data_IF_138066910685
#
_entry.id   IF_138066910685
#
_cell.length_a   1.000
_cell.length_b   1.000
_cell.length_c   1.000
_cell.angle_alpha   90.00
_cell.angle_beta   90.00
_cell.angle_gamma   90.00
#
_symmetry.space_group_name_H-M   'P 1'
#
loop_
_entity.id
_entity.type
_entity.pdbx_description
1 polymer ?
#
# COMPACT_ATOMS: atom_id res chain seq x y z
N UNK A 1 36.61 -61.44 -19.51
CA UNK A 1 37.32 -61.79 -18.38
C UNK A 1 38.36 -60.38 -17.39
N UNK A 2 37.60 -60.38 -16.44
CA UNK A 2 38.45 -59.57 -15.27
C UNK A 2 38.07 -57.97 -15.24
N UNK A 3 37.00 -57.60 -14.36
CA UNK A 3 36.67 -56.46 -13.42
C UNK A 3 37.66 -56.03 -12.08
N UNK A 4 37.24 -55.03 -12.13
CA UNK A 4 37.84 -53.91 -10.69
C UNK A 4 38.95 -53.32 -10.48
N UNK A 5 39.32 -52.45 -10.51
CA UNK A 5 38.91 -51.30 -9.79
C UNK A 5 38.26 -50.23 -9.15
N UNK A 6 37.68 -49.66 -8.15
CA UNK A 6 36.97 -48.21 -7.87
C UNK A 6 38.25 -47.22 -7.56
N UNK A 7 38.07 -45.87 -8.05
CA UNK A 7 37.83 -44.54 -7.24
C UNK A 7 37.15 -43.82 -7.48
N UNK A 8 36.16 -43.42 -6.82
CA UNK A 8 35.25 -42.04 -7.17
C UNK A 8 35.78 -40.64 -6.75
N UNK A 9 34.90 -39.34 -6.88
CA UNK A 9 35.55 -38.26 -6.27
C UNK A 9 36.58 -37.47 -6.63
N UNK A 10 36.54 -36.37 -7.30
CA UNK A 10 35.31 -35.27 -7.44
C UNK A 10 36.33 -33.48 -8.29
N UNK A 11 35.48 -32.67 -8.38
CA UNK A 11 35.43 -31.79 -8.66
C UNK A 11 36.86 -31.17 -10.16
N UNK A 12 36.50 -30.99 -10.77
CA UNK A 12 36.76 -29.61 -11.73
C UNK A 12 35.86 -29.08 -13.05
N UNK A 13 34.72 -28.68 -12.18
CA UNK A 13 34.20 -27.51 -12.74
C UNK A 13 33.72 -26.25 -12.41
N UNK A 14 35.12 -25.70 -12.59
CA UNK A 14 34.90 -24.18 -12.37
C UNK A 14 34.33 -23.36 -13.41
N UNK A 15 33.52 -22.73 -12.80
CA UNK A 15 33.02 -21.30 -13.63
C UNK A 15 32.99 -21.01 -14.79
N UNK A 16 31.68 -20.56 -14.94
CA UNK A 16 31.18 -19.77 -16.18
C UNK A 16 30.51 -18.79 -15.31
N UNK A 17 30.75 -17.41 -15.12
CA UNK A 17 30.20 -16.23 -14.73
C UNK A 17 29.41 -15.69 -16.13
N UNK A 18 28.08 -15.68 -15.65
CA UNK A 18 27.01 -14.68 -16.60
C UNK A 18 26.86 -13.75 -16.13
N UNK A 19 27.66 -12.71 -16.81
CA UNK A 19 27.17 -11.06 -17.07
C UNK A 19 27.63 -10.09 -18.28
N UNK A 20 26.48 -9.60 -18.62
CA UNK A 20 25.63 -9.03 -18.44
C UNK A 20 25.16 -8.67 -19.53
N UNK A 21 23.91 -8.55 -20.36
CA UNK A 21 23.75 -7.31 -21.29
C UNK A 21 22.82 -6.38 -20.40
N UNK A 22 23.10 -5.45 -20.61
CA UNK A 22 22.35 -4.25 -19.91
C UNK A 22 21.98 -3.83 -21.02
N UNK A 23 20.21 -4.63 -21.48
CA UNK A 23 19.46 -4.02 -22.38
C UNK A 23 18.84 -2.64 -21.61
N UNK A 24 18.97 -1.43 -22.30
CA UNK A 24 17.99 -0.48 -22.39
C UNK A 24 16.45 -0.80 -22.09
N UNK A 25 16.27 -1.34 -20.63
CA UNK A 25 14.35 -1.12 -20.50
C UNK A 25 13.81 0.15 -20.84
N UNK A 26 13.42 0.37 -22.34
CA UNK A 26 12.34 0.85 -22.08
C UNK A 26 11.37 1.24 -21.29
N UNK A 27 10.85 1.93 -20.50
CA UNK A 27 10.02 2.19 -19.79
C UNK A 27 8.60 2.12 -20.17
N UNK A 28 8.15 1.00 -20.44
CA UNK A 28 6.80 0.62 -21.18
C UNK A 28 5.83 0.95 -20.74
N UNK A 29 5.52 2.16 -19.60
CA UNK A 29 5.03 2.65 -18.68
C UNK A 29 3.86 1.67 -17.90
N UNK A 30 4.63 1.06 -18.06
CA UNK A 30 3.38 -0.37 -17.41
C UNK A 30 4.24 -0.76 -16.32
N UNK A 31 3.41 -0.42 -15.46
CA UNK A 31 4.15 -1.22 -13.89
C UNK A 31 3.31 -2.12 -13.08
N UNK A 32 4.08 -3.25 -12.96
CA UNK A 32 3.38 -4.93 -12.17
C UNK A 32 3.12 -4.37 -10.42
N UNK A 33 1.58 -4.10 -10.32
CA UNK A 33 1.20 -4.29 -9.50
C UNK A 33 0.53 -5.62 -8.93
N UNK A 34 0.25 -5.13 -7.00
CA UNK A 34 -0.52 -6.69 -6.78
C UNK A 34 -1.87 -5.96 -6.27
N UNK A 35 -2.38 -6.46 -7.14
CA UNK A 35 -4.31 -6.09 -6.86
C UNK A 35 -5.24 -7.36 -6.74
N UNK A 36 -6.03 -7.01 -5.79
CA UNK A 36 -7.34 -8.02 -5.24
C UNK A 36 -8.50 -8.01 -6.04
N UNK A 37 -9.12 -9.19 -6.69
CA UNK A 37 -10.80 -9.29 -7.29
C UNK A 37 -11.36 -9.29 -5.87
N UNK A 38 -12.50 -8.29 -5.69
CA UNK A 38 -13.04 -8.21 -4.72
C UNK A 38 -14.87 -8.53 -4.84
N UNK A 39 -15.08 -9.74 -4.80
CA UNK A 39 -16.39 -10.30 -5.16
C UNK A 39 -17.35 -10.05 -4.08
N UNK A 40 -17.22 -9.34 -3.19
CA UNK A 40 -18.19 -8.57 -2.14
C UNK A 40 -19.00 -7.55 -2.15
N UNK A 41 -18.28 -6.44 -3.27
CA UNK A 41 -18.50 -5.41 -3.57
C UNK A 41 -19.88 -5.90 -4.43
N UNK A 42 -20.97 -4.78 -3.73
CA UNK A 42 -22.19 -5.08 -4.62
C UNK A 42 -22.30 -3.57 -5.64
N UNK A 43 -23.32 -3.65 -7.10
CA UNK A 43 -23.35 -3.06 -7.65
C UNK A 43 -24.54 -2.23 -7.85
N UNK A 44 -24.92 -1.32 -7.11
CA UNK A 44 -26.46 -0.86 -7.31
C UNK A 44 -26.55 0.40 -8.88
N UNK A 45 -27.61 0.18 -9.91
CA UNK A 45 -27.36 0.72 -10.44
C UNK A 45 -28.73 1.15 -11.10
N UNK A 46 -29.47 2.76 -10.71
CA UNK A 46 -30.68 3.52 -10.83
C UNK A 46 -31.42 2.54 -9.54
N UNK A 47 -30.66 2.50 -8.59
CA UNK A 47 -31.72 1.86 -7.04
C UNK A 47 -31.85 0.47 -7.30
N UNK A 48 -31.58 -0.16 -8.66
CA UNK A 48 -31.58 -2.07 -8.48
C UNK A 48 -30.13 -2.15 -8.29
N UNK A 49 -30.25 -3.88 -7.79
CA UNK A 49 -28.90 -4.59 -7.85
C UNK A 49 -28.53 -4.90 -9.32
N UNK A 50 -27.56 -4.43 -9.65
CA UNK A 50 -26.97 -4.72 -11.08
C UNK A 50 -25.95 -5.60 -10.61
N UNK A 51 -24.89 -6.40 -11.83
CA UNK A 51 -24.16 -7.19 -11.96
C UNK A 51 -23.23 -6.64 -13.06
N UNK A 52 -22.11 -6.28 -13.21
CA UNK A 52 -21.44 -5.92 -14.40
C UNK A 52 -20.90 -7.42 -15.18
N UNK A 53 -21.17 -7.40 -16.06
CA UNK A 53 -20.65 -9.16 -17.07
C UNK A 53 -19.72 -8.19 -18.66
N UNK A 54 -19.37 -8.87 -18.53
CA UNK A 54 -18.14 -8.99 -20.03
C UNK A 54 -19.08 -9.38 -21.47
N UNK A 55 -18.45 -9.27 -22.00
CA UNK A 55 -19.60 -9.33 -23.35
C UNK A 55 -19.40 -10.93 -23.72
N UNK A 56 -18.89 -12.46 -22.81
CA UNK A 56 -19.27 -13.24 -22.86
C UNK A 56 -20.22 -13.77 -21.91
N UNK A 57 -20.57 -12.36 -21.05
CA UNK A 57 -21.50 -12.65 -19.74
C UNK A 57 -21.49 -12.94 -18.79
N UNK A 58 -20.14 -13.38 -18.95
CA UNK A 58 -18.79 -13.63 -17.09
C UNK A 58 -19.66 -12.52 -16.16
N UNK A 59 -19.77 -12.88 -15.08
CA UNK A 59 -19.62 -11.50 -13.99
C UNK A 59 -18.36 -11.42 -13.93
N UNK A 60 -18.48 -9.98 -14.05
CA UNK A 60 -16.94 -9.37 -13.44
C UNK A 60 -17.27 -8.43 -11.98
N UNK A 61 -15.66 -8.69 -11.10
CA UNK A 61 -16.15 -8.23 -10.08
C UNK A 61 -15.06 -6.74 -9.59
N UNK A 62 -14.99 -6.14 -8.81
CA UNK A 62 -14.40 -4.79 -8.61
C UNK A 62 -13.18 -5.27 -8.36
N UNK A 63 -11.88 -4.83 -8.61
CA UNK A 63 -10.25 -4.59 -8.47
C UNK A 63 -10.29 -3.54 -7.02
N UNK A 64 -9.22 -4.07 -6.57
CA UNK A 64 -8.82 -3.28 -5.27
C UNK A 64 -7.13 -3.04 -5.16
N UNK A 65 -7.27 -2.15 -5.71
CA UNK A 65 -5.61 -1.82 -5.88
C UNK A 65 -5.32 -0.39 -4.59
N UNK A 66 -4.34 -0.44 -3.70
CA UNK A 66 -4.01 1.17 -2.81
C UNK A 66 -5.07 1.57 -2.55
N UNK A 67 -5.87 1.01 -1.91
CA UNK A 67 -6.79 1.58 -0.84
C UNK A 67 -8.00 1.62 -1.73
N UNK A 68 -7.89 2.07 -3.19
CA UNK A 68 -9.28 2.12 -4.01
C UNK A 68 -9.73 1.01 -4.67
N UNK A 69 -11.27 1.02 -4.97
CA UNK A 69 -11.96 0.35 -5.78
C UNK A 69 -12.08 1.08 -6.83
N UNK A 70 -11.30 -0.24 -8.05
CA UNK A 70 -11.55 -0.04 -9.26
C UNK A 70 -12.44 -0.83 -9.74
N UNK A 71 -13.91 -0.31 -10.71
CA UNK A 71 -14.72 -1.36 -11.52
C UNK A 71 -14.72 -1.23 -13.02
N UNK A 72 -15.34 -2.09 -13.57
CA UNK A 72 -15.32 -2.84 -15.15
C UNK A 72 -15.63 -1.39 -15.79
N UNK A 73 -15.17 0.07 -16.18
CA UNK A 73 -15.56 0.96 -16.80
C UNK A 73 -16.38 0.81 -17.79
N UNK A 74 -15.92 -0.48 -18.68
CA UNK A 74 -17.22 -0.42 -20.24
C UNK A 74 -18.34 -1.33 -19.37
N UNK A 75 -18.24 -2.06 -18.60
CA UNK A 75 -19.80 -2.91 -18.19
C UNK A 75 -20.50 -1.23 -17.44
N UNK A 76 -19.91 -0.54 -16.78
CA UNK A 76 -20.15 0.63 -16.16
C UNK A 76 -21.35 1.42 -17.42
N UNK A 77 -20.29 1.85 -18.24
CA UNK A 77 -20.39 2.97 -19.52
C UNK A 77 -21.68 2.08 -20.10
N UNK A 78 -21.83 1.31 -20.23
CA UNK A 78 -22.76 0.43 -21.22
C UNK A 78 -24.47 0.45 -20.26
N UNK A 79 -23.74 0.24 -19.17
CA UNK A 79 -25.25 0.31 -18.51
C UNK A 79 -26.10 2.37 -18.35
N UNK A 80 -24.63 2.80 -18.47
CA UNK A 80 -25.24 4.14 -18.26
C UNK A 80 -25.52 4.59 -20.07
N UNK A 81 -25.82 4.02 -20.81
CA UNK A 81 -25.92 4.07 -22.44
C UNK A 81 -24.61 4.84 -23.09
N UNK A 82 -23.15 4.89 -22.34
CA UNK A 82 -22.24 5.50 -22.78
C UNK A 82 -21.35 4.31 -23.54
N UNK A 83 -20.85 4.48 -24.57
CA UNK A 83 -19.71 4.22 -25.20
C UNK A 83 -18.44 3.82 -25.05
N UNK A 84 -17.61 2.71 -24.70
CA UNK A 84 -15.98 2.71 -23.92
C UNK A 84 -15.42 1.84 -25.03
N UNK A 85 -14.62 3.16 -26.25
CA UNK A 85 -13.41 2.25 -27.06
C UNK A 85 -12.38 2.50 -26.39
N UNK A 86 -11.17 1.27 -26.65
CA UNK A 86 -9.81 1.22 -26.15
C UNK A 86 -8.84 1.21 -27.88
N UNK A 87 -8.34 2.64 -28.34
CA UNK A 87 -6.98 2.41 -29.47
C UNK A 87 -5.83 2.04 -28.98
N UNK A 88 -5.73 1.03 -29.32
CA UNK A 88 -4.09 0.40 -28.81
C UNK A 88 -3.17 0.57 -29.29
N UNK A 89 -2.82 1.77 -30.27
CA UNK A 89 -2.39 2.30 -31.23
C UNK A 89 -1.40 3.48 -30.14
N UNK A 90 -2.38 4.37 -29.84
CA UNK A 90 -2.40 5.95 -29.23
C UNK A 90 -2.45 5.32 -27.58
N UNK A 91 -2.74 4.23 -27.28
CA UNK A 91 -3.24 3.51 -25.58
C UNK A 91 -3.87 4.77 -24.95
N UNK A 92 -5.23 5.24 -25.86
CA UNK A 92 -6.09 6.18 -25.73
C UNK A 92 -7.52 5.25 -25.43
N UNK A 93 -8.22 5.60 -24.39
CA UNK A 93 -9.74 5.06 -23.94
C UNK A 93 -10.45 6.33 -24.10
N UNK A 94 -11.46 6.45 -25.07
CA UNK A 94 -12.69 7.23 -25.35
C UNK A 94 -14.03 6.60 -24.58
N UNK A 95 -14.61 7.62 -23.87
CA UNK A 95 -15.76 7.32 -23.42
C UNK A 95 -17.08 8.59 -24.19
N UNK A 96 -17.79 8.07 -25.02
CA UNK A 96 -19.02 8.91 -25.58
C UNK A 96 -20.43 8.51 -25.33
N UNK A 97 -21.11 9.76 -25.01
CA UNK A 97 -22.29 9.88 -24.75
C UNK A 97 -23.13 9.84 -25.67
N UNK A 98 -22.68 9.75 -27.00
CA UNK A 98 -23.66 10.15 -28.08
C UNK A 98 -23.14 8.98 -28.86
N UNK A 99 -23.93 8.00 -28.66
CA UNK A 99 -24.43 6.53 -29.54
C UNK A 99 -24.21 6.22 -31.01
N UNK A 100 -22.82 6.37 -31.55
CA UNK A 100 -22.52 6.37 -32.62
C UNK A 100 -20.89 5.97 -32.82
N UNK A 101 -20.88 4.27 -31.92
CA UNK A 101 -19.84 3.77 -32.23
C UNK A 101 -20.46 2.39 -31.73
N UNK A 102 -19.67 1.04 -32.50
CA UNK A 102 -19.88 -0.39 -31.49
C UNK A 102 -18.25 -0.89 -31.27
N UNK A 103 -18.08 0.04 -29.89
CA UNK A 103 -16.98 -0.88 -29.61
C UNK A 103 -16.99 -2.21 -29.50
N UNK A 104 -15.83 -3.34 -29.54
CA UNK A 104 -15.46 -4.50 -29.29
C UNK A 104 -14.42 -4.53 -28.46
N UNK A 105 -15.06 -5.31 -27.41
CA UNK A 105 -13.58 -5.35 -26.66
C UNK A 105 -11.70 -6.50 -27.28
N UNK A 106 -11.14 -4.90 -26.81
CA UNK A 106 -10.05 -5.74 -26.61
C UNK A 106 -9.66 -6.74 -25.65
N UNK A 107 -8.76 -8.06 -26.41
CA UNK A 107 -8.23 -9.12 -25.01
C UNK A 107 -6.71 -8.73 -25.14
N UNK A 108 -6.43 -8.62 -24.11
CA UNK A 108 -4.66 -8.09 -24.06
C UNK A 108 -4.04 -10.13 -24.14
N UNK A 109 -4.91 -11.22 -23.80
CA UNK A 109 -4.59 -12.20 -24.09
C UNK A 109 -4.31 -12.88 -25.40
N UNK A 110 -4.84 -12.41 -26.48
CA UNK A 110 -4.47 -12.55 -27.91
C UNK A 110 -3.80 -11.75 -28.27
N UNK A 111 -2.51 -11.70 -28.45
CA UNK A 111 -1.50 -11.14 -29.36
C UNK A 111 -1.16 -12.65 -30.42
N UNK A 112 -2.10 -12.25 -31.40
CA UNK A 112 -1.53 -12.88 -32.94
C UNK A 112 -1.28 -11.34 -34.11
N UNK A 113 -0.06 -10.80 -33.98
CA UNK A 113 0.71 -10.57 -34.78
C UNK A 113 -0.01 -9.25 -35.87
N UNK A 114 1.01 -8.35 -35.91
CA UNK A 114 1.47 -7.90 -37.48
C UNK A 114 1.99 -6.89 -37.24
N UNK A 115 3.39 -6.59 -37.09
CA UNK A 115 3.90 -5.24 -37.78
C UNK A 115 5.85 -4.65 -38.00
N UNK A 116 6.36 -5.95 -38.28
CA UNK A 116 7.58 -5.29 -38.55
C UNK A 116 7.66 -3.75 -38.75
N UNK A 117 8.56 -2.76 -38.89
CA UNK A 117 9.90 -2.77 -39.30
C UNK A 117 11.25 -2.60 -39.00
N UNK A 118 12.34 -3.46 -39.53
CA UNK A 118 13.91 -3.55 -39.39
C UNK A 118 14.31 -1.84 -39.64
N UNK A 119 14.97 -1.74 -39.06
CA UNK A 119 16.45 -0.61 -39.99
C UNK A 119 17.39 -0.63 -38.57
N UNK A 120 18.76 -1.80 -38.79
CA UNK A 120 19.68 -1.37 -39.10
C UNK A 120 20.65 -0.09 -39.85
N UNK A 121 21.71 0.80 -39.40
CA UNK A 121 23.26 0.57 -38.96
C UNK A 121 23.37 1.21 -37.74
N UNK A 122 24.58 1.18 -36.92
CA UNK A 122 25.98 0.92 -37.79
C UNK A 122 27.17 1.33 -36.08
N UNK A 123 27.97 0.22 -36.48
CA UNK A 123 29.24 0.20 -35.35
C UNK A 123 30.30 1.32 -35.35
N UNK A 124 31.01 1.54 -34.23
CA UNK A 124 32.21 1.73 -33.68
C UNK A 124 32.54 1.46 -31.89
N UNK A 125 33.19 0.47 -31.99
CA UNK A 125 34.77 0.59 -31.48
C UNK A 125 34.88 2.01 -30.73
N UNK A 126 35.61 2.45 -29.85
CA UNK A 126 36.85 1.19 -28.85
C UNK A 126 36.35 1.58 -27.26
N UNK A 127 38.05 0.98 -26.72
CA UNK A 127 38.64 1.14 -25.69
C UNK A 127 38.25 1.02 -23.71
N UNK A 128 38.52 0.24 -23.30
CA UNK A 128 39.06 -0.68 -22.07
C UNK A 128 39.93 0.62 -21.58
N UNK A 129 39.94 0.35 -20.01
CA UNK A 129 40.46 0.33 -18.82
C UNK A 129 39.81 0.03 -17.42
N UNK A 130 40.37 -0.81 -17.51
CA UNK A 130 40.39 -1.29 -15.91
C UNK A 130 41.36 -0.39 -14.65
N UNK A 131 40.33 -0.32 -13.56
CA UNK A 131 41.38 -0.23 -12.64
C UNK A 131 40.44 -0.99 -11.28
N UNK A 132 41.29 -2.00 -10.66
CA UNK A 132 40.71 -2.02 -9.45
C UNK A 132 41.10 -1.47 -8.07
N UNK A 133 40.10 -1.27 -7.05
CA UNK A 133 41.00 -1.82 -6.07
C UNK A 133 39.80 -2.21 -4.30
N UNK A 134 39.45 -2.94 -4.26
CA UNK A 134 39.86 -3.56 -2.47
C UNK A 134 39.11 -3.51 -1.36
N UNK A 135 38.21 -4.71 -1.18
CA UNK A 135 37.47 -4.96 -0.13
C UNK A 135 38.59 -4.67 0.99
N UNK A 136 38.46 -4.72 2.00
CA UNK A 136 38.66 -5.70 3.53
C UNK A 136 38.16 -5.89 4.32
N UNK A 137 37.32 -6.76 4.95
CA UNK A 137 36.89 -7.14 6.15
C UNK A 137 37.42 -7.37 6.94
N UNK A 138 36.96 -7.24 8.02
CA UNK A 138 37.60 -7.67 9.23
C UNK A 138 36.77 -7.71 10.65
N UNK A 139 36.33 -9.06 11.08
CA UNK A 139 35.48 -9.79 12.19
C UNK A 139 35.75 -8.76 13.34
N UNK A 140 35.03 -8.66 14.41
CA UNK A 140 34.50 -9.22 15.13
C UNK A 140 33.58 -8.72 16.43
N UNK A 141 33.11 -9.88 17.09
CA UNK A 141 31.75 -9.98 17.99
C UNK A 141 30.37 -9.83 17.62
N UNK A 142 29.42 -11.01 17.50
CA UNK A 142 27.89 -11.45 17.77
C UNK A 142 27.67 -10.82 19.08
N UNK A 143 26.69 -9.26 18.36
CA UNK A 143 25.61 -9.61 18.75
C UNK A 143 24.06 -10.47 18.55
N UNK A 144 23.54 -10.37 19.40
CA UNK A 144 22.00 -11.49 19.66
C UNK A 144 21.50 -10.86 18.01
N UNK A 145 20.68 -11.84 17.37
CA UNK A 145 20.07 -11.86 16.04
C UNK A 145 18.93 -10.75 17.04
N UNK A 146 18.43 -9.62 16.23
CA UNK A 146 16.99 -8.83 16.24
C UNK A 146 15.96 -9.97 15.50
N UNK A 147 14.85 -10.21 16.33
CA UNK A 147 13.71 -10.87 15.71
C UNK A 147 12.73 -9.82 14.96
N UNK A 148 13.03 -9.90 13.29
CA UNK A 148 12.25 -8.25 13.00
C UNK A 148 11.56 -8.57 12.17
N UNK A 149 9.89 -9.78 13.06
CA UNK A 149 8.89 -9.70 11.96
C UNK A 149 7.38 -9.13 13.09
N UNK A 150 7.73 -9.14 14.15
CA UNK A 150 6.75 -8.50 15.55
C UNK A 150 5.60 -7.71 14.30
N UNK A 151 4.41 -7.69 14.28
CA UNK A 151 3.49 -6.87 14.06
C UNK A 151 3.31 -6.68 12.07
N UNK A 152 4.19 -7.35 11.74
CA UNK A 152 4.46 -7.04 10.07
C UNK A 152 3.11 -7.83 9.23
N UNK A 153 2.57 -9.07 10.04
CA UNK A 153 1.28 -9.70 9.10
C UNK A 153 0.30 -9.84 10.07
N UNK A 154 -0.87 -10.95 9.27
CA UNK A 154 -1.97 -10.57 10.72
C UNK A 154 -1.70 -11.59 11.81
N UNK A 155 -0.90 -12.84 11.22
CA UNK A 155 -0.26 -13.90 11.82
C UNK A 155 0.81 -12.95 13.00
N UNK A 156 1.40 -12.44 13.09
CA UNK A 156 2.38 -11.67 14.00
C UNK A 156 1.58 -10.52 14.24
N UNK A 157 0.75 -10.53 14.47
CA UNK A 157 -0.28 -9.13 15.03
C UNK A 157 0.17 -8.74 17.07
N UNK A 158 0.62 -7.66 16.84
CA UNK A 158 0.51 -7.35 18.12
C UNK A 158 0.20 -7.42 19.10
N UNK A 159 -0.18 -7.74 20.51
CA UNK A 159 -1.03 -8.10 21.42
C UNK A 159 -1.53 -6.86 21.81
N UNK A 160 -2.87 -6.89 22.38
CA UNK A 160 -3.17 -5.60 23.18
C UNK A 160 -2.55 -5.29 24.18
N UNK A 161 -2.31 -3.95 24.34
CA UNK A 161 -1.05 -3.53 25.59
C UNK A 161 0.29 -3.73 24.91
N UNK A 162 0.59 -4.40 24.27
CA UNK A 162 1.68 -4.09 23.68
C UNK A 162 2.16 -2.96 22.52
N UNK A 163 2.93 -2.15 22.65
CA UNK A 163 3.86 -1.62 21.60
C UNK A 163 4.45 -1.98 20.53
N UNK A 164 4.75 -1.27 19.51
CA UNK A 164 5.99 -1.50 18.18
C UNK A 164 6.56 0.25 18.09
N UNK A 165 7.78 0.48 17.96
CA UNK A 165 8.27 1.14 17.89
C UNK A 165 9.02 1.34 16.22
N UNK A 166 8.71 2.17 15.27
CA UNK A 166 9.36 2.53 14.10
C UNK A 166 9.79 3.61 13.46
N UNK A 167 10.57 4.19 12.71
CA UNK A 167 10.77 5.20 11.62
C UNK A 167 10.58 5.50 10.59
N UNK A 168 9.60 6.20 10.10
CA UNK A 168 9.21 6.35 8.90
C UNK A 168 9.36 7.76 8.36
N UNK A 169 10.70 7.41 7.47
CA UNK A 169 10.73 8.63 6.47
C UNK A 169 9.72 8.85 5.80
N UNK A 170 10.04 10.07 5.05
CA UNK A 170 9.24 10.32 3.57
C UNK A 170 9.42 11.30 3.38
N UNK A 171 9.11 10.96 1.73
CA UNK A 171 9.74 11.84 0.36
C UNK A 171 9.22 11.59 -0.39
N UNK A 172 8.36 12.56 -1.51
CA UNK A 172 7.49 12.37 -2.23
C UNK A 172 7.95 12.50 -3.96
N UNK A 173 9.32 12.34 -3.62
CA UNK A 173 10.45 12.77 -4.75
C UNK A 173 10.41 14.34 -5.53
N UNK A 174 9.48 15.32 -4.52
CA UNK A 174 9.51 16.48 -5.20
C UNK A 174 9.91 17.51 -4.37
N UNK A 175 10.56 17.15 -3.30
CA UNK A 175 11.90 18.23 -2.48
C UNK A 175 10.97 17.80 -1.30
N UNK A 176 9.77 17.60 -0.73
CA UNK A 176 8.96 17.27 0.22
C UNK A 176 9.34 16.05 1.36
N UNK A 177 9.97 16.50 2.35
CA UNK A 177 10.99 15.08 2.96
C UNK A 177 10.54 15.45 4.95
N UNK A 178 9.77 14.58 5.18
CA UNK A 178 10.20 14.22 6.92
C UNK A 178 10.43 13.26 7.11
N UNK A 179 10.83 12.64 8.57
CA UNK A 179 11.58 11.63 8.87
C UNK A 179 10.29 11.39 10.61
N UNK A 180 10.28 10.53 11.23
CA UNK A 180 9.67 10.52 12.79
C UNK A 180 10.04 9.14 13.12
N UNK A 181 9.76 8.97 14.35
CA UNK A 181 9.82 7.62 15.32
C UNK A 181 8.68 7.87 15.53
N UNK A 182 7.86 6.77 15.57
CA UNK A 182 6.64 6.71 15.69
C UNK A 182 6.75 5.41 17.51
N UNK A 183 5.89 5.18 18.20
CA UNK A 183 5.64 4.10 19.11
C UNK A 183 4.44 4.48 19.41
N UNK A 184 3.41 2.90 18.69
CA UNK A 184 2.55 2.94 18.58
C UNK A 184 1.58 1.61 19.68
N UNK A 185 0.83 1.69 20.27
CA UNK A 185 0.26 0.46 21.13
C UNK A 185 -1.23 0.89 21.14
N UNK A 186 -1.73 -0.63 21.38
CA UNK A 186 -3.29 -0.34 21.37
C UNK A 186 -4.16 -0.86 22.94
N UNK A 187 -4.48 0.22 23.52
CA UNK A 187 -4.62 0.13 24.56
C UNK A 187 -5.67 -0.59 24.94
N UNK A 188 -6.55 -0.23 24.28
CA UNK A 188 -8.15 -0.85 24.57
C UNK A 188 -9.06 -1.07 23.35
N UNK A 189 -9.74 -2.07 23.19
CA UNK A 189 -10.30 -2.41 21.68
C UNK A 189 -11.87 -2.58 22.53
N UNK A 190 -13.03 -1.56 22.54
CA UNK A 190 -14.06 -2.48 23.00
C UNK A 190 -15.39 -2.60 22.62
N UNK A 191 -16.01 -3.21 21.94
CA UNK A 191 -17.20 -3.71 20.81
C UNK A 191 -18.43 -2.11 21.15
N UNK A 192 -19.17 -1.69 20.36
CA UNK A 192 -20.19 -0.81 20.63
C UNK A 192 -21.28 -0.82 19.53
N UNK A 193 -22.17 -0.38 20.46
CA UNK A 193 -23.32 -0.80 19.38
C UNK A 193 -23.63 0.76 18.03
N UNK A 194 -24.63 0.49 17.36
CA UNK A 194 -24.77 0.78 16.65
C UNK A 194 -25.73 2.96 16.80
N UNK A 195 -26.74 2.70 18.15
CA UNK A 195 -26.65 3.84 18.99
C UNK A 195 -25.51 4.38 19.60
N UNK A 196 -24.75 3.48 19.81
CA UNK A 196 -23.27 4.49 20.66
C UNK A 196 -22.74 5.08 20.01
N UNK A 197 -22.68 4.88 18.37
CA UNK A 197 -22.04 5.48 17.32
C UNK A 197 -22.70 6.95 17.02
N UNK A 198 -24.08 7.14 17.37
CA UNK A 198 -25.19 8.30 17.24
C UNK A 198 -24.69 9.46 18.43
N UNK A 199 -24.03 8.57 19.39
CA UNK A 199 -23.98 9.18 20.77
C UNK A 199 -22.78 9.87 20.76
N UNK A 200 -21.96 9.48 19.74
CA UNK A 200 -20.52 10.09 19.46
C UNK A 200 -20.97 11.16 18.57
N UNK A 201 -21.87 11.65 17.87
CA UNK A 201 -22.32 12.40 17.25
C UNK A 201 -22.52 12.24 15.94
N UNK A 202 -22.32 11.07 15.25
CA UNK A 202 -22.63 11.09 13.68
C UNK A 202 -23.64 9.98 13.85
N UNK A 203 -24.14 9.83 12.11
CA UNK A 203 -25.58 9.22 11.97
C UNK A 203 -25.28 7.65 12.09
N UNK A 204 -26.46 7.37 12.94
CA UNK A 204 -26.51 5.65 12.69
C UNK A 204 -26.25 5.05 11.50
N UNK A 205 -25.36 4.10 11.73
CA UNK A 205 -24.92 3.27 10.70
C UNK A 205 -26.39 2.69 10.54
N UNK A 206 -26.54 2.09 9.20
CA UNK A 206 -27.59 0.78 8.79
C UNK A 206 -26.95 -0.62 9.31
N UNK A 207 -28.45 -1.29 9.59
CA UNK A 207 -27.81 -2.62 9.91
C UNK A 207 -27.40 -3.15 8.72
N UNK A 208 -26.47 -3.90 9.28
CA UNK A 208 -25.66 -4.61 8.21
C UNK A 208 -25.20 -6.27 9.08
N UNK A 209 -25.10 -7.40 8.05
CA UNK A 209 -24.92 -8.50 8.63
C UNK A 209 -23.61 -8.77 8.83
N UNK A 210 -22.91 -8.33 7.97
CA UNK A 210 -21.54 -8.43 8.15
C UNK A 210 -20.45 -7.41 8.73
N UNK A 211 -20.77 -6.28 9.03
CA UNK A 211 -20.39 -5.07 9.66
C UNK A 211 -20.75 -4.99 10.82
N UNK A 212 -20.16 -4.96 12.33
CA UNK A 212 -19.78 -4.87 13.86
C UNK A 212 -19.00 -3.37 13.59
N UNK A 213 -18.82 -2.80 15.11
CA UNK A 213 -17.63 -1.79 15.31
C UNK A 213 -17.20 -2.35 16.63
N UNK A 214 -16.25 -1.47 16.77
CA UNK A 214 -14.97 -1.30 17.90
C UNK A 214 -14.39 0.16 18.35
N UNK A 215 -14.53 0.74 18.70
CA UNK A 215 -14.12 2.06 19.64
C UNK A 215 -12.56 1.56 20.18
N UNK A 216 -11.57 1.48 19.65
CA UNK A 216 -10.30 0.88 19.66
C UNK A 216 -9.44 2.50 20.26
N UNK A 217 -8.75 2.47 21.50
CA UNK A 217 -8.10 3.42 22.58
C UNK A 217 -6.94 2.91 21.88
N UNK A 218 -6.01 4.55 21.17
CA UNK A 218 -4.29 4.15 20.93
C UNK A 218 -3.42 5.03 21.75
N UNK A 219 -2.30 4.72 22.29
CA UNK A 219 -1.27 5.44 22.72
C UNK A 219 -0.21 5.69 21.74
N UNK A 220 -0.14 6.53 21.12
CA UNK A 220 0.76 7.37 20.85
C UNK A 220 2.21 8.00 20.45
N UNK A 221 3.16 7.58 20.49
CA UNK A 221 4.38 8.41 20.87
C UNK A 221 5.64 8.90 19.85
N UNK A 222 5.50 10.26 19.18
CA UNK A 222 6.68 10.47 18.37
C UNK A 222 7.34 11.33 18.75
N UNK A 223 8.82 10.79 18.49
CA UNK A 223 9.80 11.56 18.77
C UNK A 223 10.53 11.48 17.18
N UNK A 224 10.99 12.77 17.65
CA UNK A 224 12.07 13.67 16.79
C UNK A 224 11.01 13.46 15.14
N UNK A 225 9.73 14.06 15.27
CA UNK A 225 9.33 14.16 14.04
C UNK A 225 9.55 15.50 13.45
N UNK A 226 10.14 15.68 12.12
CA UNK A 226 11.34 16.79 11.94
C UNK A 226 10.74 16.59 10.12
N UNK A 227 10.86 17.83 9.58
CA UNK A 227 10.73 18.77 8.87
C UNK A 227 12.10 19.18 7.81
N UNK A 228 12.09 17.84 6.93
CA UNK A 228 13.68 17.74 6.35
C UNK A 228 13.65 18.84 5.47
N UNK A 229 12.90 19.23 4.49
CA UNK A 229 12.96 19.98 3.26
C UNK A 229 11.62 20.20 2.62
N UNK A 230 11.66 21.31 2.00
CA UNK A 230 10.81 21.44 0.64
C UNK A 230 11.13 21.70 -0.11
N UNK A 231 11.40 21.23 -1.12
CA UNK A 231 12.32 22.45 -2.44
C UNK A 231 11.10 22.23 -3.69
N UNK A 232 10.16 23.00 -4.55
CA UNK A 232 9.89 23.46 -5.35
C UNK A 232 8.67 24.19 -5.70
N UNK A 233 8.48 24.75 -6.75
CA UNK A 233 7.04 25.69 -7.21
C UNK A 233 6.75 26.64 -6.42
N UNK A 234 5.53 27.32 -6.64
CA UNK A 234 4.77 28.12 -5.56
C UNK A 234 4.06 27.65 -4.48
N UNK A 235 3.76 26.42 -4.19
CA UNK A 235 2.96 25.48 -3.01
C UNK A 235 4.24 25.08 -1.78
N UNK A 236 5.35 25.93 -1.55
CA UNK A 236 6.10 25.60 -0.84
C UNK A 236 5.37 25.87 0.64
N UNK A 237 5.84 24.64 1.67
CA UNK A 237 5.64 25.20 3.25
C UNK A 237 6.84 25.06 3.65
N UNK A 238 6.75 26.88 4.13
CA UNK A 238 7.90 27.32 5.48
C UNK A 238 7.84 26.56 6.54
N UNK A 239 6.70 26.23 6.99
CA UNK A 239 6.20 25.52 8.42
C UNK A 239 5.16 24.29 8.08
N UNK A 240 5.39 23.22 8.58
CA UNK A 240 4.19 21.97 8.73
C UNK A 240 3.67 22.25 10.20
N UNK A 241 2.44 21.43 10.32
CA UNK A 241 1.65 21.43 11.79
C UNK A 241 2.19 20.02 12.20
N UNK A 242 2.17 19.87 13.32
CA UNK A 242 3.12 18.66 13.80
C UNK A 242 1.82 17.66 14.24
N UNK A 243 0.73 17.91 14.16
CA UNK A 243 -0.39 17.01 14.54
C UNK A 243 -1.00 16.35 12.78
N UNK A 244 -1.05 17.48 12.49
CA UNK A 244 -1.70 17.04 10.66
C UNK A 244 -0.28 16.04 10.12
N UNK A 245 0.82 16.84 9.94
CA UNK A 245 1.94 16.06 9.23
C UNK A 245 2.83 14.62 10.36
N UNK A 246 2.81 14.60 11.44
CA UNK A 246 2.86 13.57 12.15
C UNK A 246 1.84 12.66 12.73
N UNK A 247 0.52 13.08 12.56
CA UNK A 247 -0.59 11.69 12.57
C UNK A 247 0.10 10.39 12.18
N UNK A 248 -0.11 9.05 13.16
CA UNK A 248 -0.21 7.70 12.34
C UNK A 248 -0.99 7.28 11.64
N UNK A 249 -0.88 6.67 10.31
CA UNK A 249 -1.47 6.62 9.15
C UNK A 249 -2.63 5.17 9.93
N UNK A 250 -3.83 5.29 9.93
CA UNK A 250 -4.52 4.22 10.26
C UNK A 250 -5.12 3.94 9.00
N UNK A 251 -5.02 2.47 8.58
CA UNK A 251 -5.37 2.19 7.40
C UNK A 251 -6.75 1.48 7.46
N UNK A 252 -6.98 1.03 8.24
CA UNK A 252 -8.63 0.59 8.86
C UNK A 252 -8.04 -1.39 9.38
N UNK A 253 -8.60 -2.23 8.79
CA UNK A 253 -8.69 -3.67 9.83
C UNK A 253 -8.46 -4.69 8.58
N UNK A 254 -8.15 -5.81 9.22
CA UNK A 254 -7.72 -6.66 8.45
C UNK A 254 -7.94 -8.07 8.97
N UNK A 255 -8.62 -9.30 8.87
CA UNK A 255 -8.52 -10.10 8.86
C UNK A 255 -7.73 -11.20 8.34
N UNK A 256 -7.58 -12.60 9.01
CA UNK A 256 -6.96 -13.89 8.49
C UNK A 256 -6.72 -14.32 7.04
N UNK A 257 -7.92 -13.84 5.86
CA UNK A 257 -7.96 -14.42 5.10
C UNK A 257 -7.24 -12.98 3.51
N UNK A 258 -6.98 -11.96 4.43
CA UNK A 258 -6.09 -11.06 4.08
C UNK A 258 -7.07 -9.69 3.47
N UNK A 259 -8.00 -10.08 4.05
CA UNK A 259 -9.44 -9.44 3.29
C UNK A 259 -9.39 -8.07 4.05
N UNK A 260 -9.53 -6.57 4.08
CA UNK A 260 -9.73 -5.64 4.75
C UNK A 260 -11.12 -4.70 4.44
N UNK A 261 -10.98 -4.14 5.66
CA UNK A 261 -11.90 -3.21 5.49
C UNK A 261 -11.35 -1.72 5.85
N UNK A 262 -11.18 -0.71 4.47
CA UNK A 262 -10.37 -0.29 4.75
C UNK A 262 -10.73 1.30 5.61
N UNK A 263 -9.86 2.02 6.37
CA UNK A 263 -10.70 2.96 6.54
C UNK A 263 -11.19 3.21 8.67
N UNK A 264 -11.25 4.18 9.10
CA UNK A 264 -11.72 4.64 10.13
C UNK A 264 -11.97 5.70 11.01
N UNK A 265 -12.75 6.26 11.43
CA UNK A 265 -13.36 7.48 11.86
C UNK A 265 -12.18 8.10 13.32
N UNK A 266 -10.89 9.14 12.81
CA UNK A 266 -10.17 9.00 13.60
C UNK A 266 -10.16 10.30 14.60
N UNK A 267 -11.25 11.24 14.20
CA UNK A 267 -11.49 12.56 13.92
C UNK A 267 -13.46 12.62 14.34
N UNK A 268 -13.82 13.91 14.52
CA UNK A 268 -14.77 14.11 14.56
C UNK A 268 -15.70 14.11 15.26
N UNK A 269 -15.30 13.36 16.77
CA UNK A 269 -15.93 13.06 18.02
C UNK A 269 -15.55 13.07 19.14
N UNK A 270 -16.05 13.17 19.94
CA UNK A 270 -15.33 13.36 21.68
C UNK A 270 -14.37 12.05 21.58
N UNK A 271 -12.80 12.60 22.47
CA UNK A 271 -11.33 12.13 22.79
C UNK A 271 -11.00 11.07 21.04
N UNK A 272 -11.29 11.31 20.16
CA UNK A 272 -11.47 11.12 19.05
C UNK A 272 -9.32 11.43 18.51
N UNK A 273 -8.42 10.42 18.22
CA UNK A 273 -7.28 10.23 18.15
C UNK A 273 -6.56 11.70 17.92
N UNK A 274 -7.15 11.79 16.53
CA UNK A 274 -6.99 13.31 15.73
C UNK A 274 -6.68 14.10 16.96
N UNK A 275 -8.33 14.49 17.55
CA UNK A 275 -8.54 15.78 18.52
C UNK A 275 -7.07 15.70 19.95
N UNK A 276 -7.32 14.59 20.14
CA UNK A 276 -6.29 14.35 21.27
C UNK A 276 -4.46 14.67 20.85
N UNK A 277 -4.28 14.54 19.69
CA UNK A 277 -2.78 14.73 19.22
C UNK A 277 -2.86 16.29 18.60
N UNK A 278 -3.85 16.70 18.47
CA UNK A 278 -4.15 18.72 18.30
C UNK A 278 -3.67 18.72 19.40
N UNK A 279 -4.76 18.19 20.16
CA UNK A 279 -4.23 19.01 22.12
C UNK A 279 -2.54 19.15 22.63
N UNK A 280 -2.45 17.34 22.63
CA UNK A 280 -0.93 17.22 23.16
C UNK A 280 0.16 17.69 22.26
N UNK A 281 -0.40 18.42 20.92
CA UNK A 281 0.81 19.45 20.05
C UNK A 281 0.59 21.16 20.57
N UNK A 282 -0.52 21.36 21.12
CA UNK A 282 -1.10 22.89 21.55
C UNK A 282 -1.00 23.50 20.11
N UNK A 283 -1.59 22.95 18.95
CA UNK A 283 -1.35 23.15 17.10
C UNK A 283 0.17 23.56 16.92
N UNK A 284 1.27 22.96 17.56
CA UNK A 284 2.47 23.39 17.30
C UNK A 284 2.53 23.30 16.00
N UNK A 285 3.63 24.26 15.46
CA UNK A 285 3.82 23.92 13.73
C UNK A 285 5.83 24.03 13.84
N UNK A 286 6.09 23.19 13.10
CA UNK A 286 7.44 23.56 13.10
C UNK A 286 7.96 23.96 11.31
N UNK A 287 9.48 24.17 11.56
CA UNK A 287 10.19 24.95 10.28
C UNK A 287 11.30 23.48 9.78
N UNK A 288 11.43 23.91 8.82
CA UNK A 288 12.53 23.34 8.05
C UNK A 288 14.12 22.67 9.00
N UNK A 289 14.10 21.73 9.66
CA UNK A 289 15.44 21.46 10.66
C UNK A 289 14.90 21.19 11.50
N UNK A 290 13.52 21.72 12.38
CA UNK A 290 13.01 21.58 13.77
C UNK A 290 12.61 20.50 13.60
N UNK A 291 12.55 19.83 15.17
CA UNK A 291 12.58 19.02 15.89
C UNK A 291 10.94 18.87 16.28
N UNK A 292 9.75 17.73 16.45
CA UNK A 292 8.72 17.92 16.97
C UNK A 292 8.76 16.48 17.57
N UNK A 293 7.75 16.72 18.76
CA UNK A 293 7.48 15.23 20.02
C UNK A 293 5.83 15.79 20.26
N UNK A 294 5.20 14.60 20.45
CA UNK A 294 4.24 14.63 21.23
C UNK A 294 3.71 12.98 21.92
N UNK A 295 2.84 12.60 23.37
CA UNK A 295 2.72 11.85 22.92
C UNK A 295 0.80 11.94 23.56
N UNK A 296 0.09 11.08 23.04
CA UNK A 296 -1.58 11.37 22.80
C UNK A 296 -1.84 9.94 23.17
N UNK A 297 -3.06 10.08 23.61
CA UNK A 297 -3.87 8.92 24.29
C UNK A 297 -5.14 8.98 23.44
N UNK A 298 -5.76 8.55 22.82
CA UNK A 298 -7.04 8.58 21.86
C UNK A 298 -7.60 7.55 21.29
N UNK A 299 -9.23 7.87 21.04
CA UNK A 299 -10.14 6.83 20.09
C UNK A 299 -10.16 7.11 19.00
N UNK A 300 -10.25 5.66 17.88
CA UNK A 300 -10.79 5.38 17.02
C UNK A 300 -11.50 4.82 16.86
N UNK A 301 -12.73 4.77 15.78
CA UNK A 301 -13.87 4.08 15.75
C UNK A 301 -13.43 3.35 14.28
N UNK A 302 -13.90 2.30 14.45
CA UNK A 302 -13.34 1.11 13.75
C UNK A 302 -14.91 0.19 13.13
N UNK A 303 -14.98 0.59 12.04
CA UNK A 303 -15.62 -1.02 11.50
C UNK A 303 -14.70 -2.45 11.35
N UNK A 304 -15.47 -3.44 11.95
CA UNK A 304 -14.62 -4.45 11.58
C UNK A 304 -15.41 -5.53 11.23
N UNK A 305 -15.05 -6.77 10.75
CA UNK A 305 -15.82 -8.10 9.89
C UNK A 305 -16.08 -9.05 11.45
N UNK A 306 -17.95 -8.79 11.40
CA UNK A 306 -18.65 -9.48 12.27
C UNK A 306 -18.05 -10.88 12.49
N UNK A 307 -18.14 -11.13 13.52
CA UNK A 307 -17.79 -12.37 13.80
C UNK A 307 -16.62 -13.63 13.84
N UNK A 308 -15.38 -12.35 12.99
CA UNK A 308 -13.95 -13.16 12.81
C UNK A 308 -13.11 -12.21 13.86
N UNK A 309 -11.50 -12.72 13.67
CA UNK A 309 -10.72 -12.53 14.23
C UNK A 309 -10.14 -11.09 13.35
N UNK A 310 -10.08 -9.56 13.97
CA UNK A 310 -9.98 -8.29 13.38
C UNK A 310 -8.57 -8.19 13.89
N UNK A 311 -7.61 -7.53 13.02
CA UNK A 311 -6.63 -6.76 13.30
C UNK A 311 -6.86 -5.35 12.88
N UNK A 312 -6.21 -4.36 14.03
CA UNK A 312 -6.13 -2.71 13.20
C UNK A 312 -4.71 -3.09 12.70
N UNK A 313 -4.74 -2.10 11.30
CA UNK A 313 -3.62 -2.28 10.81
C UNK A 313 -3.26 -0.65 10.92
N UNK A 314 -2.22 0.25 10.81
CA UNK A 314 -1.30 1.02 10.64
C UNK A 314 -0.42 0.88 9.46
N UNK A 315 -0.04 1.81 8.43
CA UNK A 315 0.09 1.66 7.37
C UNK A 315 0.99 3.19 7.65
N UNK A 316 2.51 2.85 7.09
CA UNK A 316 3.89 3.38 7.15
C UNK A 316 3.91 5.00 6.17
N UNK A 317 3.44 6.40 6.17
CA UNK A 317 3.63 7.30 5.03
C UNK A 317 4.74 6.21 3.90
N UNK A 318 6.01 6.01 4.35
CA UNK A 318 6.60 5.58 3.05
C UNK A 318 6.36 4.15 3.28
N UNK A 319 6.22 3.94 1.63
CA UNK A 319 5.75 2.58 1.19
C UNK A 319 6.54 1.97 0.47
N UNK A 320 7.29 0.69 0.88
CA UNK A 320 7.89 -0.35 0.66
C UNK A 320 7.71 -1.16 -0.62
N UNK A 321 7.99 -0.27 -1.85
CA UNK A 321 7.56 -1.24 -3.19
C UNK A 321 7.98 -2.69 -3.77
N UNK A 322 9.29 -3.14 -2.73
CA UNK A 322 9.40 -4.40 -2.90
C UNK A 322 9.02 -4.94 -1.30
N UNK A 323 9.09 -4.89 -0.65
CA UNK A 323 9.09 -5.41 1.06
C UNK A 323 7.62 -4.88 1.20
N UNK A 324 6.21 -5.02 0.62
CA UNK A 324 5.08 -4.14 0.95
C UNK A 324 4.49 -4.17 2.44
N UNK A 325 4.33 -6.17 2.72
CA UNK A 325 4.34 -6.35 4.04
C UNK A 325 4.78 -5.73 5.33
N UNK A 326 6.34 -5.41 4.95
CA UNK A 326 6.85 -3.86 5.63
C UNK A 326 6.60 -3.14 5.99
N UNK A 327 5.64 -2.50 5.18
CA UNK A 327 4.81 -1.23 5.22
C UNK A 327 3.42 -0.68 6.06
N UNK A 328 3.05 -2.06 6.66
CA UNK A 328 2.05 -2.16 7.69
C UNK A 328 2.83 -2.95 8.94
N UNK A 329 1.41 -1.83 10.38
CA UNK A 329 1.80 -3.20 11.43
C UNK A 329 0.26 -2.99 11.79
N UNK A 330 0.38 -4.67 12.39
CA UNK A 330 -1.18 -5.62 12.75
C UNK A 330 -1.41 -5.12 14.54
N UNK A 331 -2.67 -4.72 14.97
CA UNK A 331 -2.25 -4.85 16.40
C UNK A 331 -3.58 -6.25 16.65
N UNK A 332 -3.89 -6.58 17.34
CA UNK A 332 -5.09 -7.56 17.94
C UNK A 332 -6.19 -6.51 18.53
N UNK A 333 -7.30 -6.94 18.31
CA UNK A 333 -8.42 -6.47 18.49
C UNK A 333 -9.23 -7.23 19.95
N UNK A 334 -8.69 -8.29 20.38
CA UNK A 334 -9.35 -9.20 21.07
C UNK A 334 -8.04 -9.72 22.04
#
# INVERSE_FOLDING_TARGET
>A
MQMKKSVFIASLLTCSLVFGSIGAVASTGVEKIKASLNHNIKFVLNGDNWSPKDSKGNKLSALVYDGSTYVPLRAIGEALDAEVDYDGKTSTITIDQDGSTSGIPHNDDNDDDSGSPTKEPEKTEDDEEDEEEKETEKEESKPAKPSSAKGKTFATAIPLGESVTYTDPYDNGKGFKTTATYTVSVTSAKSITRSQIEDLGFQKPEENALVDYKLVKLKVTLKNGKFISDEKGDDKFEEVNLSTFFAPKIWGVQIADENFIVGGQTWGFDGALEKEIDKATDTKRITVGESGNYTAEGLVLLPIIKGQKNTLVLQKKHYDTKEYDNSFFHFKLE
#
